data_IF_584474379238
#
_entry.id   IF_584474379238
#
_cell.length_a   1.000
_cell.length_b   1.000
_cell.length_c   1.000
_cell.angle_alpha   90.00
_cell.angle_beta   90.00
_cell.angle_gamma   90.00
#
_symmetry.space_group_name_H-M   'P 1'
#
loop_
_entity.id
_entity.type
_entity.pdbx_description
1 polymer ?
#
# COMPACT_ATOMS: atom_id res chain seq x y z
N UNK A 1 -32.76 45.00 -34.45
CA UNK A 1 -32.44 44.29 -33.15
C UNK A 1 -32.01 42.62 -33.70
N UNK A 2 -30.97 42.83 -32.85
CA UNK A 2 -30.50 40.93 -33.49
C UNK A 2 -30.10 40.63 -31.96
N UNK A 3 -30.20 39.62 -31.21
CA UNK A 3 -29.46 39.06 -30.23
C UNK A 3 -28.46 38.23 -31.17
N UNK A 4 -27.50 38.22 -30.43
CA UNK A 4 -26.53 37.91 -30.60
C UNK A 4 -24.53 38.48 -30.54
N UNK A 5 -24.24 38.52 -29.74
CA UNK A 5 -22.88 38.51 -29.62
C UNK A 5 -22.36 38.65 -27.98
N UNK A 6 -22.58 38.03 -26.87
CA UNK A 6 -21.88 37.97 -25.82
C UNK A 6 -21.55 36.62 -25.57
N UNK A 7 -20.81 36.01 -26.35
CA UNK A 7 -19.78 35.35 -26.74
C UNK A 7 -18.68 35.48 -25.36
N UNK A 8 -18.88 35.28 -24.24
CA UNK A 8 -17.77 35.21 -22.88
C UNK A 8 -16.69 34.34 -22.81
N UNK A 9 -16.00 35.50 -23.39
CA UNK A 9 -14.77 35.34 -23.21
C UNK A 9 -13.72 34.97 -22.00
N UNK A 10 -14.22 33.98 -21.54
CA UNK A 10 -13.74 33.19 -19.75
C UNK A 10 -12.90 32.80 -20.17
N UNK A 11 -11.53 33.21 -20.32
CA UNK A 11 -10.17 32.55 -20.22
C UNK A 11 -10.06 31.88 -19.23
N UNK A 12 -9.93 30.49 -19.38
CA UNK A 12 -9.91 29.69 -18.31
C UNK A 12 -8.88 29.73 -17.24
N UNK A 13 -9.19 30.36 -15.36
CA UNK A 13 -8.51 30.60 -15.00
C UNK A 13 -7.27 29.98 -14.73
N UNK A 14 -5.80 30.31 -15.03
CA UNK A 14 -4.85 29.26 -14.93
C UNK A 14 -4.67 29.70 -13.30
N UNK A 15 -4.90 28.64 -12.28
CA UNK A 15 -4.86 28.85 -11.05
C UNK A 15 -3.63 28.64 -10.63
N UNK A 16 -2.77 29.93 -10.09
CA UNK A 16 -1.26 29.90 -9.65
C UNK A 16 -1.09 28.62 -8.91
N UNK A 17 0.16 28.58 -9.21
CA UNK A 17 0.38 27.40 -7.74
C UNK A 17 0.96 28.29 -6.99
N UNK A 18 0.37 28.76 -5.63
CA UNK A 18 0.88 29.44 -4.53
C UNK A 18 1.39 28.56 -3.48
N UNK A 19 1.06 26.86 -3.33
CA UNK A 19 1.73 26.27 -2.61
C UNK A 19 2.79 25.93 -2.83
N UNK A 20 4.01 25.80 -1.92
CA UNK A 20 5.27 25.63 -1.87
C UNK A 20 5.55 24.14 -0.91
N UNK A 21 5.98 23.00 -1.39
CA UNK A 21 6.29 22.00 -0.45
C UNK A 21 8.01 22.18 -0.66
N UNK A 22 8.76 21.90 0.56
CA UNK A 22 10.29 21.62 0.45
C UNK A 22 10.46 20.34 1.32
N UNK A 23 11.42 19.67 0.68
CA UNK A 23 11.97 18.35 1.45
C UNK A 23 13.34 18.34 1.47
N UNK A 24 14.09 17.76 2.10
CA UNK A 24 15.31 17.88 2.69
C UNK A 24 16.18 15.99 1.75
N UNK A 25 17.20 16.33 0.87
CA UNK A 25 17.46 15.31 -0.04
C UNK A 25 19.36 15.08 1.00
N UNK A 26 19.37 13.97 0.95
CA UNK A 26 21.02 13.80 0.79
C UNK A 26 21.68 13.62 -0.24
N UNK A 27 22.92 13.63 -0.57
CA UNK A 27 23.58 13.71 -1.95
C UNK A 27 22.94 12.29 -2.66
N UNK A 28 22.86 11.23 -2.41
CA UNK A 28 22.50 10.01 -2.70
C UNK A 28 21.12 10.48 -3.60
N UNK A 29 20.42 10.88 -2.50
CA UNK A 29 18.72 10.84 -2.77
C UNK A 29 18.49 11.78 -3.92
N UNK A 30 19.01 12.89 -4.22
CA UNK A 30 19.63 14.18 -5.02
C UNK A 30 19.65 13.26 -6.09
N UNK A 31 21.14 12.58 -6.78
CA UNK A 31 21.82 12.24 -7.56
C UNK A 31 20.69 11.62 -8.45
N UNK A 32 20.17 10.57 -7.57
CA UNK A 32 19.25 9.45 -8.17
C UNK A 32 18.01 10.35 -8.85
N UNK A 33 17.59 11.15 -8.04
CA UNK A 33 16.35 11.85 -8.69
C UNK A 33 16.71 12.83 -9.90
N UNK A 34 17.73 13.43 -10.03
CA UNK A 34 18.53 13.81 -10.91
C UNK A 34 18.76 13.35 -12.30
N UNK A 35 19.30 12.23 -12.29
CA UNK A 35 19.12 11.10 -13.19
C UNK A 35 17.96 11.35 -13.96
N UNK A 36 17.27 10.54 -12.74
CA UNK A 36 15.89 10.11 -13.71
C UNK A 36 15.56 11.39 -14.11
N UNK A 37 15.14 12.46 -13.41
CA UNK A 37 14.59 13.97 -14.43
C UNK A 37 15.41 14.25 -15.60
N UNK A 38 16.89 14.14 -15.77
CA UNK A 38 17.21 14.09 -17.03
C UNK A 38 16.85 12.82 -17.79
N UNK A 39 16.24 11.99 -17.57
CA UNK A 39 16.63 10.93 -18.89
C UNK A 39 14.58 11.25 -19.41
N UNK A 40 14.05 11.79 -18.47
CA UNK A 40 12.69 12.63 -18.59
C UNK A 40 12.47 14.09 -19.42
N UNK A 41 13.47 14.86 -19.62
CA UNK A 41 14.29 16.05 -19.90
C UNK A 41 13.49 17.21 -18.76
N UNK A 42 13.18 16.89 -17.87
CA UNK A 42 12.32 17.77 -16.69
C UNK A 42 13.10 18.57 -15.79
N UNK A 43 13.18 19.21 -15.20
CA UNK A 43 13.66 20.20 -13.91
C UNK A 43 13.87 18.62 -12.96
N UNK A 44 14.70 18.69 -12.10
CA UNK A 44 14.54 17.54 -10.52
C UNK A 44 12.67 18.18 -10.04
N UNK A 45 12.61 19.29 -10.08
CA UNK A 45 11.10 20.04 -9.33
C UNK A 45 10.03 19.21 -9.90
N UNK A 46 10.03 19.40 -11.34
CA UNK A 46 9.16 18.87 -11.95
C UNK A 46 8.93 17.26 -12.67
N UNK A 47 9.85 17.05 -12.18
CA UNK A 47 9.90 15.35 -12.09
C UNK A 47 9.62 14.86 -10.86
N UNK A 48 9.83 15.19 -10.09
CA UNK A 48 9.51 15.04 -8.52
C UNK A 48 7.90 15.46 -8.24
N UNK A 49 7.19 16.65 -8.89
CA UNK A 49 5.89 16.75 -8.70
C UNK A 49 5.08 15.92 -9.87
N UNK A 50 5.55 15.78 -10.59
CA UNK A 50 4.79 14.73 -11.79
C UNK A 50 4.81 13.22 -11.20
N UNK A 51 6.19 13.03 -10.22
CA UNK A 51 6.08 11.32 -9.78
C UNK A 51 5.06 11.26 -8.54
N UNK A 52 5.03 12.28 -7.29
CA UNK A 52 4.08 12.47 -6.75
C UNK A 52 2.89 12.78 -6.82
N UNK A 53 2.31 13.49 -8.16
CA UNK A 53 0.88 13.45 -8.79
C UNK A 53 0.19 12.16 -9.50
N UNK A 54 1.36 11.57 -9.78
CA UNK A 54 1.17 10.28 -10.55
C UNK A 54 1.11 9.19 -10.20
N UNK A 55 1.75 9.24 -9.00
CA UNK A 55 2.46 7.76 -8.45
C UNK A 55 0.63 7.27 -8.01
N UNK A 56 0.28 6.17 -8.29
CA UNK A 56 -0.18 5.09 -7.90
C UNK A 56 -0.68 5.23 -6.41
N UNK A 57 -0.62 6.06 -5.71
CA UNK A 57 -1.26 5.89 -3.66
C UNK A 57 -2.64 5.08 -4.24
N UNK A 58 -2.66 3.63 -4.19
CA UNK A 58 -3.33 2.54 -3.47
C UNK A 58 -3.68 2.89 -2.57
N UNK A 59 -5.12 3.53 -2.30
CA UNK A 59 -5.60 3.67 -0.81
C UNK A 59 -5.64 2.45 -0.23
N UNK A 60 -5.30 2.87 1.07
CA UNK A 60 -5.03 1.34 1.59
C UNK A 60 -6.31 0.59 2.20
N UNK A 61 -7.18 0.02 2.00
CA UNK A 61 -8.21 -0.46 2.15
C UNK A 61 -9.23 -0.43 3.39
N UNK A 62 -7.88 -0.14 4.82
CA UNK A 62 -8.34 -0.12 5.45
C UNK A 62 -7.11 1.42 6.69
N UNK A 63 -8.02 1.77 7.46
CA UNK A 63 -6.69 2.76 8.01
C UNK A 63 -6.17 2.34 8.74
N UNK A 64 -4.98 3.19 8.95
CA UNK A 64 -3.94 3.22 9.85
C UNK A 64 -4.28 2.09 10.87
N UNK A 65 -5.27 2.87 11.84
CA UNK A 65 -5.80 2.12 13.42
C UNK A 65 -6.15 0.86 13.30
N UNK A 66 -7.29 0.69 11.92
CA UNK A 66 -7.78 -0.85 12.07
C UNK A 66 -6.77 -1.52 11.02
N UNK A 67 -6.28 -1.10 10.38
CA UNK A 67 -4.67 -1.92 10.15
C UNK A 67 -3.67 -2.58 11.49
N UNK A 68 -3.39 -1.75 12.30
CA UNK A 68 -2.67 -2.04 13.48
C UNK A 68 -3.46 -3.10 14.47
N UNK A 69 -4.75 -2.77 14.65
CA UNK A 69 -5.59 -3.44 15.37
C UNK A 69 -5.95 -5.02 14.43
N UNK A 70 -5.90 -5.11 13.21
CA UNK A 70 -6.25 -6.68 12.68
C UNK A 70 -4.76 -6.90 12.44
N UNK A 71 -3.43 -6.51 12.26
CA UNK A 71 -2.37 -7.23 12.42
C UNK A 71 -2.11 -7.91 13.76
N UNK A 72 -2.34 -6.96 15.16
CA UNK A 72 -2.75 -7.48 16.12
C UNK A 72 -3.02 -9.31 16.70
N UNK A 73 -4.55 -8.98 15.87
CA UNK A 73 -5.10 -9.69 16.02
C UNK A 73 -5.01 -11.20 15.37
N UNK A 74 -4.44 -11.37 14.11
CA UNK A 74 -4.02 -11.43 13.17
C UNK A 74 -2.87 -12.21 13.79
N UNK A 75 -2.21 -11.81 14.37
CA UNK A 75 -0.63 -12.41 15.25
C UNK A 75 -1.46 -13.06 16.56
N UNK A 76 -2.66 -12.78 17.55
CA UNK A 76 -2.98 -13.29 18.37
C UNK A 76 -3.49 -14.53 17.98
N UNK A 77 -4.22 -15.09 17.15
CA UNK A 77 -4.56 -15.84 16.23
C UNK A 77 -3.65 -17.11 16.23
N UNK A 78 -2.50 -16.24 14.96
CA UNK A 78 -1.17 -17.41 14.52
C UNK A 78 -0.64 -17.74 16.29
N UNK A 79 -0.57 -16.69 17.14
CA UNK A 79 -0.39 -17.30 17.81
C UNK A 79 -0.57 -18.64 18.59
N UNK A 80 -2.04 -18.41 18.75
CA UNK A 80 -2.79 -19.81 19.81
C UNK A 80 -3.05 -20.86 18.75
N UNK A 81 -2.66 -20.76 17.59
CA UNK A 81 -2.83 -21.52 16.42
C UNK A 81 -1.49 -22.80 16.52
N UNK A 82 -0.32 -21.97 16.73
CA UNK A 82 1.29 -22.41 17.24
C UNK A 82 1.15 -22.91 18.03
N UNK A 83 0.39 -22.48 19.35
CA UNK A 83 0.51 -23.19 20.25
C UNK A 83 -0.13 -24.60 20.07
N UNK A 84 -1.34 -24.43 19.66
CA UNK A 84 -2.53 -25.90 19.38
C UNK A 84 -1.80 -27.09 18.68
N UNK A 85 -1.26 -26.37 17.82
CA UNK A 85 0.06 -27.43 16.95
C UNK A 85 0.97 -28.33 17.29
N UNK A 86 1.69 -27.35 18.24
CA UNK A 86 3.02 -27.96 19.64
C UNK A 86 2.12 -28.78 20.45
N UNK A 87 0.97 -28.52 21.17
CA UNK A 87 0.86 -29.58 22.09
C UNK A 87 -0.03 -30.70 21.05
N UNK A 88 -0.75 -30.95 20.23
CA UNK A 88 -0.83 -31.68 19.29
C UNK A 88 0.59 -32.66 18.85
N UNK A 89 1.53 -32.48 17.97
CA UNK A 89 2.58 -32.19 18.04
C UNK A 89 3.16 -33.50 19.34
N UNK A 90 3.17 -32.85 20.37
CA UNK A 90 3.32 -33.55 21.44
C UNK A 90 2.94 -34.96 22.07
N UNK A 91 1.71 -35.17 21.56
CA UNK A 91 0.83 -36.18 22.01
C UNK A 91 0.28 -37.04 20.98
N UNK A 92 0.69 -37.76 20.14
CA UNK A 92 1.01 -38.32 18.94
C UNK A 92 0.14 -39.62 19.20
N UNK A 93 -0.47 -40.30 20.07
CA UNK A 93 -1.74 -41.16 20.44
C UNK A 93 -3.12 -40.76 20.53
N UNK A 94 -3.27 -39.60 20.51
CA UNK A 94 -4.69 -39.09 20.60
C UNK A 94 -5.21 -39.34 19.39
N UNK A 95 -6.55 -40.21 19.49
CA UNK A 95 -7.42 -40.91 18.46
C UNK A 95 -7.33 -40.12 16.79
N UNK A 96 -7.36 -38.52 17.54
CA UNK A 96 -8.44 -37.55 16.60
C UNK A 96 -6.59 -36.77 16.25
N UNK A 97 -5.51 -36.86 16.69
CA UNK A 97 -4.32 -35.43 16.22
C UNK A 97 -4.06 -35.64 14.67
N UNK A 98 -3.90 -37.30 14.25
CA UNK A 98 -3.63 -36.94 12.78
C UNK A 98 -4.70 -36.12 11.74
N UNK A 99 -6.63 -36.47 12.30
CA UNK A 99 -7.38 -35.60 11.62
C UNK A 99 -6.94 -34.23 12.12
N UNK A 100 -6.27 -33.63 13.11
CA UNK A 100 -6.56 -32.64 13.49
C UNK A 100 -5.17 -31.76 13.06
N UNK A 101 -3.57 -32.30 12.72
CA UNK A 101 -2.99 -32.11 12.06
C UNK A 101 -3.05 -31.63 11.01
N UNK A 102 -3.67 -32.38 10.27
CA UNK A 102 -4.49 -32.30 8.54
C UNK A 102 -4.69 -30.91 8.22
N UNK A 103 -6.06 -30.99 9.00
CA UNK A 103 -6.73 -29.83 9.49
C UNK A 103 -6.34 -28.49 9.83
N UNK A 104 -5.01 -28.29 10.49
CA UNK A 104 -4.50 -27.48 11.01
C UNK A 104 -3.42 -27.22 9.83
N UNK A 105 -2.72 -27.81 8.94
CA UNK A 105 -1.89 -27.79 7.87
C UNK A 105 -2.90 -26.78 6.59
N UNK A 106 -3.80 -27.34 6.85
CA UNK A 106 -5.11 -27.23 5.18
C UNK A 106 -5.03 -25.52 5.93
N UNK A 107 -5.67 -25.36 6.87
CA UNK A 107 -6.11 -24.00 7.42
C UNK A 107 -4.72 -22.66 7.05
N UNK A 108 -3.58 -23.17 7.51
CA UNK A 108 -2.26 -22.58 8.06
C UNK A 108 -1.88 -22.12 5.95
N UNK A 109 -2.26 -23.42 4.72
CA UNK A 109 -1.70 -22.77 3.50
C UNK A 109 -2.70 -21.94 2.77
N UNK A 110 -4.57 -21.69 3.45
CA UNK A 110 -5.17 -20.73 3.20
C UNK A 110 -4.92 -19.49 3.98
N UNK A 111 -4.03 -19.42 4.69
CA UNK A 111 -4.19 -18.03 5.53
C UNK A 111 -2.79 -17.97 4.40
N UNK A 112 -1.86 -18.75 4.27
CA UNK A 112 -0.49 -17.91 3.19
C UNK A 112 -1.21 -18.09 1.92
N UNK A 113 -1.92 -18.30 1.03
CA UNK A 113 -2.59 -17.81 -0.29
C UNK A 113 -3.22 -16.67 0.29
N UNK A 114 -4.24 -15.92 1.01
CA UNK A 114 -4.72 -15.00 1.69
C UNK A 114 -3.65 -13.96 1.72
N UNK A 115 -2.16 -14.43 2.32
CA UNK A 115 -1.51 -13.26 2.43
C UNK A 115 -0.60 -13.08 0.98
N UNK A 116 -0.58 -13.81 0.01
CA UNK A 116 0.08 -13.51 -1.39
C UNK A 116 -1.08 -12.92 -2.03
N UNK A 117 -2.41 -12.77 -1.83
CA UNK A 117 -2.87 -11.90 -2.68
C UNK A 117 -3.00 -10.69 -2.32
N UNK A 118 -2.60 -10.47 -0.67
CA UNK A 118 -2.12 -8.87 -0.57
C UNK A 118 -1.15 -8.86 -0.61
N UNK A 119 -0.29 -8.98 -1.37
CA UNK A 119 1.24 -8.73 -1.49
C UNK A 119 1.20 -8.14 -3.11
N UNK A 120 -0.23 -8.16 -3.70
CA UNK A 120 0.15 -7.81 -5.28
C UNK A 120 -0.60 -6.37 -5.08
#
# INVERSE_FOLDING_TARGET
MREGELMSNVKPTNERQVKRINFRLDQTEYTKLKLSAETYGLTVSNYAKKLALNSKLRQPYFDHTATKELLLELSRQGTNLNQVARQLNQQPEMPQTAQLLAALQATREEYRKLWQQLQK
#
